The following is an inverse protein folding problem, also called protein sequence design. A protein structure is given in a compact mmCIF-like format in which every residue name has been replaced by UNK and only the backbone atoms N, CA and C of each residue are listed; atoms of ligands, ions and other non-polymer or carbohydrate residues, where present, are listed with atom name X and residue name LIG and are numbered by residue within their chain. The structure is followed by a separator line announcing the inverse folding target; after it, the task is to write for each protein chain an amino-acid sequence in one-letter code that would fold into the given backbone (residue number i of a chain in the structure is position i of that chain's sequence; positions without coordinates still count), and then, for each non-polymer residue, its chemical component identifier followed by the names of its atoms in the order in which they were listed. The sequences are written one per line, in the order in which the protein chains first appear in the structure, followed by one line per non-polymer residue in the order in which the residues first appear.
data_IF_066414701302
#
_entry.id   IF_066414701302
#
_cell.length_a   1.000
_cell.length_b   1.000
_cell.length_c   1.000
_cell.angle_alpha   90.00
_cell.angle_beta   90.00
_cell.angle_gamma   90.00
#
_symmetry.space_group_name_H-M   'P 1'
#
loop_
_entity.id
_entity.type
_entity.pdbx_description
1 polymer ?
#
# COMPACT_ATOMS: atom_id res chain seq x y z
N UNK A 1 11.41 1.31 12.04
CA UNK A 1 10.13 1.14 11.60
C UNK A 1 10.76 -0.41 10.75
N UNK A 2 9.31 -1.54 10.78
CA UNK A 2 10.33 -2.29 10.76
C UNK A 2 9.62 -3.18 9.56
N UNK A 3 9.03 -2.53 8.88
CA UNK A 3 8.33 -2.72 7.44
C UNK A 3 9.71 -3.20 6.74
N UNK A 4 9.22 -3.51 5.22
CA UNK A 4 10.69 -3.96 4.10
C UNK A 4 9.89 -4.11 3.31
N UNK A 5 10.58 -3.82 1.81
CA UNK A 5 9.82 -3.65 1.00
C UNK A 5 9.51 -5.06 0.82
N UNK A 6 8.30 -5.35 0.17
CA UNK A 6 7.48 -6.60 0.03
C UNK A 6 7.29 -7.23 0.80
N UNK A 7 7.15 -6.45 1.96
CA UNK A 7 5.99 -7.31 3.09
C UNK A 7 4.95 -7.19 3.22
N UNK A 8 4.09 -7.57 3.29
CA UNK A 8 2.48 -8.53 2.69
C UNK A 8 1.99 -7.88 4.52
N UNK A 9 0.81 -6.90 3.97
CA UNK A 9 0.51 -6.19 4.88
C UNK A 9 -1.32 -5.73 4.92
N UNK A 10 -1.88 -5.32 5.50
CA UNK A 10 -3.43 -5.45 5.73
C UNK A 10 -3.29 -3.89 5.40
N UNK A 11 -4.05 -3.30 4.44
CA UNK A 11 -4.32 -2.18 4.59
C UNK A 11 -6.08 -1.52 4.40
N UNK A 12 -6.23 -0.12 5.28
CA UNK A 12 -7.38 0.10 5.27
C UNK A 12 -7.62 0.96 4.49
N UNK A 13 -8.27 1.50 3.84
CA UNK A 13 -8.47 2.54 3.24
C UNK A 13 -9.46 3.63 3.73
N UNK A 14 -8.67 5.34 3.93
CA UNK A 14 -9.10 6.29 4.99
C UNK A 14 -9.62 6.99 3.97
N UNK A 15 -9.07 7.33 3.15
CA UNK A 15 -10.05 8.36 2.07
C UNK A 15 -9.28 8.74 0.78
N UNK A 16 -9.76 9.41 -0.43
CA UNK A 16 -9.37 9.18 -1.78
C UNK A 16 -8.58 10.40 -1.64
N UNK A 17 -7.43 10.70 -2.42
CA UNK A 17 -7.17 11.61 -2.78
C UNK A 17 -6.81 12.20 -4.36
N UNK A 18 -6.04 13.43 -4.77
CA UNK A 18 -6.01 13.08 -6.43
C UNK A 18 -4.55 11.95 -6.44
N UNK A 19 -3.91 11.89 -5.88
CA UNK A 19 -3.04 10.62 -5.86
C UNK A 19 -3.11 9.20 -5.40
N UNK A 20 -4.13 8.95 -5.22
CA UNK A 20 -5.19 7.59 -4.56
C UNK A 20 -5.27 7.47 -3.60
N UNK A 21 -5.45 6.68 -2.58
CA UNK A 21 -5.82 6.42 -1.70
C UNK A 21 -5.00 6.72 -0.12
N UNK A 22 -5.37 7.49 0.74
CA UNK A 22 -4.19 7.24 2.11
C UNK A 22 -5.05 5.64 2.82
N UNK A 23 -4.50 5.04 3.48
CA UNK A 23 -4.67 3.76 3.53
C UNK A 23 -3.49 3.74 5.06
N UNK A 24 -4.30 2.97 5.93
CA UNK A 24 -3.41 2.75 7.50
C UNK A 24 -3.14 1.70 7.30
N UNK A 25 -1.49 1.27 7.56
CA UNK A 25 -1.32 -0.19 7.30
C UNK A 25 -1.07 -0.83 8.90
N UNK A 26 -1.85 -2.10 8.53
CA UNK A 26 -1.77 -3.15 9.44
C UNK A 26 -2.28 -1.83 11.22
N UNK A 27 -3.07 -1.12 10.33
CA UNK A 27 -3.97 -0.05 11.81
C UNK A 27 -2.97 0.50 12.29
N UNK A 28 -1.69 0.64 12.02
CA UNK A 28 -0.95 1.46 12.63
C UNK A 28 -0.32 2.53 11.84
N UNK A 29 0.45 2.37 10.60
CA UNK A 29 0.58 3.83 9.83
C UNK A 29 0.19 3.99 8.53
N UNK A 30 0.38 5.16 8.28
CA UNK A 30 -0.11 6.00 7.69
C UNK A 30 0.30 5.58 5.85
N UNK A 31 -0.24 4.93 5.12
CA UNK A 31 0.64 4.48 3.75
C UNK A 31 -0.16 5.58 2.62
N UNK A 32 -0.06 5.41 1.66
CA UNK A 32 -0.09 5.65 0.20
C UNK A 32 -0.15 4.63 -0.99
N UNK A 33 -1.87 4.62 -1.57
CA UNK A 33 -2.16 3.36 -2.49
C UNK A 33 -1.96 4.29 -3.57
N UNK A 34 -1.39 4.14 -4.79
CA UNK A 34 -1.07 5.47 -5.76
C UNK A 34 -2.76 4.56 -7.05
N UNK A 35 -3.10 5.64 -7.35
CA UNK A 35 -4.15 5.30 -8.33
C UNK A 35 -4.34 4.60 -8.79
N UNK A 36 -2.84 4.14 -9.93
CA UNK A 36 -2.73 3.72 -11.11
C UNK A 36 -2.28 2.21 -10.20
N UNK A 37 -2.36 1.64 -9.27
CA UNK A 37 -2.29 0.56 -8.52
C UNK A 37 -3.89 -0.08 -8.32
N UNK A 38 -5.25 0.64 -8.37
CA UNK A 38 -6.08 -0.03 -8.43
C UNK A 38 -7.15 0.37 -9.34
N UNK A 39 -7.72 -0.56 -9.65
CA UNK A 39 -8.24 -0.86 -11.17
C UNK A 39 -10.17 -1.00 -10.56
N UNK A 40 -10.44 -0.53 -9.38
CA UNK A 40 -11.70 -0.29 -9.10
C UNK A 40 -11.80 0.35 -8.10
N UNK A 41 -12.86 1.70 -7.88
CA UNK A 41 -12.65 2.21 -6.62
C UNK A 41 -13.06 1.28 -5.42
N UNK A 42 -11.98 1.85 -4.42
CA UNK A 42 -12.21 1.13 -3.39
C UNK A 42 -12.86 2.05 -1.90
N UNK A 43 -14.23 1.46 -1.39
CA UNK A 43 -14.82 2.17 0.02
C UNK A 43 -13.69 2.19 0.97
N UNK A 44 -14.37 3.35 1.69
CA UNK A 44 -13.62 4.32 2.45
C UNK A 44 -14.16 2.91 3.70
N UNK A 45 -13.00 2.99 4.47
CA UNK A 45 -12.71 1.41 5.70
C UNK A 45 -12.92 -0.06 5.02
N UNK A 46 -13.26 0.02 3.70
CA UNK A 46 -12.82 -1.54 3.73
C UNK A 46 -11.17 -1.86 3.74
N UNK A 47 -10.70 -3.27 4.04
CA UNK A 47 -9.64 -4.01 3.86
C UNK A 47 -9.25 -4.47 3.27
N UNK A 48 -8.05 -4.62 2.60
CA UNK A 48 -7.34 -5.10 1.46
C UNK A 48 -6.18 -5.78 1.50
N UNK A 49 -5.30 -6.66 1.13
CA UNK A 49 -4.35 -7.02 1.44
C UNK A 49 -3.30 -6.46 0.66
N UNK A 50 -2.21 -5.80 1.02
CA UNK A 50 -1.46 -5.19 -0.08
C UNK A 50 -0.03 -5.64 0.56
N UNK A 51 1.13 -4.94 -0.38
CA UNK A 51 2.44 -5.01 -0.02
C UNK A 51 3.12 -3.70 0.19
N UNK A 52 4.08 -3.51 0.82
CA UNK A 52 5.26 -2.46 1.28
C UNK A 52 5.62 -2.45 -0.05
N UNK A 53 5.49 -1.33 -1.12
CA UNK A 53 5.96 -0.88 -2.25
C UNK A 53 7.53 -0.23 -2.27
N UNK A 54 7.40 1.28 -1.22
CA UNK A 54 8.39 1.64 -1.08
C UNK A 54 8.29 2.18 0.07
N UNK A 55 9.75 2.72 0.75
CA UNK A 55 9.53 3.26 2.01
C UNK A 55 10.43 4.09 1.87
N UNK A 56 9.85 5.87 2.23
CA UNK A 56 10.61 7.08 1.65
C UNK A 56 11.59 7.85 3.08
N UNK A 57 12.25 7.79 2.75
CA UNK A 57 13.34 8.79 4.13
C UNK A 57 12.62 9.42 5.09
N UNK A 58 11.28 9.99 4.22
CA UNK A 58 11.07 10.82 5.56
C UNK A 58 9.67 10.38 6.04
N UNK A 59 9.75 8.99 6.18
CA UNK A 59 8.90 8.06 6.88
C UNK A 59 7.69 7.60 6.34
N UNK A 60 7.45 8.26 5.04
CA UNK A 60 6.18 7.89 3.99
C UNK A 60 6.55 6.45 3.57
N UNK A 61 4.99 5.75 3.67
CA UNK A 61 5.29 4.38 2.73
C UNK A 61 4.69 4.72 1.89
N UNK A 62 4.50 4.13 0.48
CA UNK A 62 3.62 3.48 -0.59
C UNK A 62 3.57 2.25 -0.73
N UNK A 63 2.38 1.97 -0.97
CA UNK A 63 2.11 0.22 -0.91
C UNK A 63 1.51 -0.14 -2.44
N UNK A 64 1.39 -1.02 -2.61
CA UNK A 64 0.70 -1.71 -4.04
C UNK A 64 -0.37 -2.91 -3.56
N UNK A 65 -1.50 -3.48 -4.60
CA UNK A 65 -1.88 -4.51 -4.28
C UNK A 65 -1.01 -5.81 -4.83
N UNK A 66 -0.28 -5.40 -5.49
CA UNK A 66 0.59 -6.53 -6.24
C UNK A 66 2.16 -6.65 -5.50
N UNK A 67 2.06 -8.08 -5.18
CA UNK A 67 3.41 -8.30 -4.53
C UNK A 67 4.66 -7.53 -5.32
N UNK A 68 5.47 -7.46 -4.65
CA UNK A 68 6.43 -6.36 -4.71
C UNK A 68 7.98 -7.21 -4.86
N UNK A 69 8.62 -7.25 -5.81
CA UNK A 69 9.87 -7.85 -5.58
C UNK A 69 10.46 -8.74 -6.68
N UNK A 70 11.29 -8.57 -6.66
CA UNK A 70 12.55 -9.31 -7.51
C UNK A 70 11.76 -10.95 -7.58
N UNK A 71 12.10 -11.06 -6.77
CA UNK A 71 11.55 -12.75 -6.71
C UNK A 71 10.94 -13.17 -7.46
N UNK A 72 9.75 -12.27 -8.30
CA UNK A 72 8.67 -12.74 -8.79
C UNK A 72 8.88 -12.75 -10.41
N UNK A 73 10.21 -12.75 -10.78
CA UNK A 73 10.66 -12.43 -11.95
C UNK A 73 10.82 -13.42 -12.40
N UNK A 74 10.79 -15.10 -11.63
CA UNK A 74 10.70 -15.75 -12.37
C UNK A 74 9.88 -16.57 -13.20
N UNK A 75 9.18 -16.37 -13.09
CA UNK A 75 8.12 -16.82 -13.99
C UNK A 75 7.91 -16.28 -14.74
#
# INVERSE_FOLDING_TARGET
MEYEIGDRVMLSIQRATDLGYVVLIDDEFEGLLFRNEVFQPLSRYTEVRGYIKNIREDGKIDVSLRPQGFLNVID
#
